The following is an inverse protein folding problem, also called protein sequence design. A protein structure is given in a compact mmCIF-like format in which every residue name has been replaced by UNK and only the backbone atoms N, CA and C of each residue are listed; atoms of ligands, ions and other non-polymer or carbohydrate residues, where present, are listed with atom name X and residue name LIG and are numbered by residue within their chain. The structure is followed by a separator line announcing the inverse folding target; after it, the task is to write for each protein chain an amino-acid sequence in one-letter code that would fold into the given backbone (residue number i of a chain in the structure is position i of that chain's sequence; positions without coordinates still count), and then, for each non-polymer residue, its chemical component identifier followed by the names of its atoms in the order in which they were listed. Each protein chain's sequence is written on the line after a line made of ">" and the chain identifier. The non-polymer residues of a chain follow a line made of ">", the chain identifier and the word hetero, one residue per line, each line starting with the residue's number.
data_IF_130138097850
#
_entry.id   IF_130138097850
#
_cell.length_a   1.000
_cell.length_b   1.000
_cell.length_c   1.000
_cell.angle_alpha   90.00
_cell.angle_beta   90.00
_cell.angle_gamma   90.00
#
_symmetry.space_group_name_H-M   'P 1'
#
loop_
_entity.id
_entity.type
_entity.pdbx_description
1 polymer ?
#
# COMPACT_ATOMS: atom_id res chain seq x y z
N UNK A 1 -0.79 17.31 9.25
CA UNK A 1 -0.04 15.64 9.74
C UNK A 1 -1.06 15.05 9.11
N UNK A 2 -0.25 13.81 8.41
CA UNK A 2 -1.62 12.78 7.87
C UNK A 2 -1.01 11.91 9.26
N UNK A 3 -2.37 11.88 10.06
CA UNK A 3 -1.93 10.41 11.26
C UNK A 3 -2.32 9.47 10.66
N UNK A 4 -1.00 8.50 10.86
CA UNK A 4 -1.10 6.71 10.78
C UNK A 4 -0.83 6.30 12.41
N UNK A 5 -1.41 5.69 12.98
CA UNK A 5 -1.32 5.25 14.02
C UNK A 5 -1.14 3.75 14.25
N UNK A 6 -0.48 2.70 13.51
CA UNK A 6 0.08 1.82 13.33
C UNK A 6 1.09 2.09 14.22
N UNK A 7 1.82 0.23 14.55
CA UNK A 7 3.22 0.28 14.64
C UNK A 7 3.87 -0.64 13.19
N UNK A 8 4.82 -0.09 12.80
CA UNK A 8 5.84 -1.15 11.69
C UNK A 8 6.93 -1.15 11.58
N UNK A 9 7.31 -1.76 11.16
CA UNK A 9 9.22 -1.94 10.63
C UNK A 9 9.02 -1.87 9.01
N UNK A 10 10.84 -2.19 8.83
CA UNK A 10 11.18 -2.42 7.59
C UNK A 10 12.03 -3.54 7.12
N UNK A 11 11.47 -4.41 6.02
CA UNK A 11 12.45 -5.31 5.71
C UNK A 11 13.49 -5.25 4.49
N UNK A 12 14.40 -4.99 4.69
CA UNK A 12 15.31 -4.30 3.66
C UNK A 12 15.58 -4.95 2.20
N UNK A 13 15.35 -4.52 1.37
CA UNK A 13 15.90 -5.54 -0.18
C UNK A 13 16.58 -6.44 -0.16
N UNK A 14 15.92 -7.76 -0.61
CA UNK A 14 16.52 -9.18 -0.68
C UNK A 14 17.08 -9.54 0.92
N UNK A 15 16.45 -9.29 2.08
CA UNK A 15 16.93 -9.39 3.02
C UNK A 15 17.45 -10.87 3.51
N UNK A 16 16.26 -11.66 2.86
CA UNK A 16 16.56 -13.17 3.06
C UNK A 16 16.02 -13.49 1.63
N UNK A 17 16.03 -14.94 1.37
CA UNK A 17 15.77 -15.71 0.40
C UNK A 17 14.30 -15.80 0.10
N UNK A 18 13.14 -15.96 1.23
CA UNK A 18 12.05 -15.17 1.43
C UNK A 18 11.35 -14.35 0.59
N UNK A 19 12.29 -13.03 1.50
CA UNK A 19 11.89 -11.69 0.57
C UNK A 19 12.33 -11.41 -0.61
N UNK A 20 13.60 -11.73 -0.99
CA UNK A 20 13.65 -11.90 -2.29
C UNK A 20 12.80 -12.76 -3.75
N UNK A 21 12.30 -14.16 -2.64
CA UNK A 21 10.97 -14.78 -3.59
C UNK A 21 9.63 -13.72 -3.61
N UNK A 22 9.13 -13.31 -2.93
CA UNK A 22 8.41 -12.57 -2.60
C UNK A 22 8.94 -11.49 -3.50
N UNK A 23 9.67 -10.36 -3.47
CA UNK A 23 10.16 -9.02 -4.43
C UNK A 23 9.96 -9.51 -5.83
N UNK A 24 10.52 -10.77 -6.39
CA UNK A 24 10.33 -11.68 -7.65
C UNK A 24 9.48 -11.65 -7.54
N UNK A 25 8.33 -12.32 -7.22
CA UNK A 25 7.33 -12.43 -7.55
C UNK A 25 6.25 -10.77 -8.13
N UNK A 26 6.51 -9.87 -7.31
CA UNK A 26 5.81 -8.56 -7.50
C UNK A 26 6.58 -8.36 -8.50
N UNK A 27 7.82 -8.23 -8.53
CA UNK A 27 8.40 -7.56 -9.97
C UNK A 27 7.62 -8.63 -11.14
N UNK A 28 7.64 -10.33 -11.25
CA UNK A 28 7.09 -10.55 -12.63
C UNK A 28 5.47 -10.12 -12.54
N UNK A 29 4.58 -9.88 -11.33
CA UNK A 29 3.21 -9.40 -11.47
C UNK A 29 3.10 -8.45 -11.97
N UNK A 30 4.22 -7.19 -11.58
CA UNK A 30 3.85 -5.93 -11.92
C UNK A 30 4.63 -5.30 -13.44
N UNK A 31 5.33 -6.28 -14.09
CA UNK A 31 6.63 -6.40 -14.82
C UNK A 31 7.52 -5.12 -14.74
N UNK A 32 7.72 -4.61 -13.58
CA UNK A 32 8.65 -3.62 -13.01
C UNK A 32 9.83 -4.13 -12.54
N UNK A 33 11.37 -4.03 -12.55
CA UNK A 33 12.62 -4.62 -11.99
C UNK A 33 12.20 -4.08 -10.62
N UNK A 34 13.08 -5.54 -10.16
CA UNK A 34 13.03 -5.30 -8.69
C UNK A 34 13.89 -4.67 -7.90
N UNK A 35 14.92 -3.56 -8.44
CA UNK A 35 15.40 -2.79 -8.26
C UNK A 35 15.28 -1.34 -8.05
N UNK A 36 13.45 -1.42 -9.07
CA UNK A 36 13.10 -0.11 -8.33
C UNK A 36 12.06 -0.17 -7.49
N UNK A 37 12.04 -1.05 -6.76
CA UNK A 37 11.35 -1.36 -5.38
C UNK A 37 12.23 -0.82 -3.88
N UNK A 38 11.65 -0.03 -3.11
CA UNK A 38 11.65 0.21 -1.86
C UNK A 38 12.06 -1.28 -1.13
N UNK A 39 12.41 -1.47 0.22
CA UNK A 39 12.79 -2.59 1.24
C UNK A 39 10.98 -2.66 1.40
N UNK A 40 10.58 -3.56 1.99
CA UNK A 40 9.36 -4.30 2.55
C UNK A 40 9.03 -3.41 3.57
N UNK A 41 7.55 -2.07 3.81
CA UNK A 41 7.13 -2.00 4.72
C UNK A 41 6.11 -3.05 5.75
N UNK A 42 6.35 -3.45 6.84
CA UNK A 42 5.57 -4.24 7.07
C UNK A 42 4.83 -3.56 9.02
N UNK A 43 3.72 -3.62 8.71
CA UNK A 43 2.59 -2.76 9.62
C UNK A 43 1.79 -3.69 10.03
N UNK A 44 1.47 -2.95 11.58
CA UNK A 44 0.55 -3.75 12.40
C UNK A 44 -0.60 -2.79 13.07
N UNK A 45 -1.62 -3.18 12.89
CA UNK A 45 -2.66 -1.84 13.37
C UNK A 45 -3.69 -3.21 14.20
N UNK A 46 -3.82 -2.58 15.35
CA UNK A 46 -4.40 -3.06 16.62
C UNK A 46 -6.04 -1.95 16.45
N UNK A 47 -6.47 -3.23 17.03
CA UNK A 47 -8.24 -2.37 17.42
C UNK A 47 -8.28 -0.60 17.47
N UNK A 48 -9.12 0.09 16.45
CA UNK A 48 -8.89 1.32 16.75
C UNK A 48 -8.05 2.14 15.69
N UNK A 49 -6.93 1.26 15.36
CA UNK A 49 -5.83 1.93 14.91
C UNK A 49 -5.86 1.93 13.52
N UNK A 50 -5.65 3.16 12.19
CA UNK A 50 -5.93 3.59 11.42
C UNK A 50 -4.52 4.80 10.47
N UNK A 51 -4.73 4.71 8.99
CA UNK A 51 -4.12 5.60 8.67
C UNK A 51 -5.02 6.49 7.79
N UNK A 52 -5.07 7.61 7.35
CA UNK A 52 -5.81 8.62 7.16
C UNK A 52 -5.20 8.63 5.95
N UNK A 53 -6.29 8.95 4.99
CA UNK A 53 -6.01 9.35 3.73
C UNK A 53 -5.16 10.03 3.30
N UNK A 54 -4.24 9.30 2.23
CA UNK A 54 -2.89 9.80 1.67
C UNK A 54 -2.82 9.72 0.00
N UNK A 55 -1.28 10.32 -0.05
CA UNK A 55 -0.57 9.49 -1.36
C UNK A 55 0.35 9.16 -1.02
N UNK A 56 0.84 7.87 -1.74
CA UNK A 56 2.13 7.73 -1.85
C UNK A 56 3.33 8.04 -2.71
N UNK A 57 2.76 9.02 -3.17
CA UNK A 57 3.58 9.57 -4.39
C UNK A 57 4.25 10.34 -3.39
N UNK A 58 5.68 11.25 -4.28
CA UNK A 58 6.34 12.50 -3.00
C UNK A 58 5.42 13.61 -3.17
N UNK A 59 5.16 14.65 -2.83
CA UNK A 59 5.04 16.26 -2.91
C UNK A 59 6.23 16.74 -2.83
N UNK A 60 7.76 16.26 -2.36
CA UNK A 60 8.86 16.96 -1.87
C UNK A 60 10.25 16.44 -3.13
N UNK A 61 10.81 17.34 -3.59
CA UNK A 61 11.93 17.03 -4.65
C UNK A 61 12.58 16.12 -4.12
N UNK A 62 12.94 16.18 -2.54
CA UNK A 62 13.98 15.66 -2.12
C UNK A 62 14.36 13.83 -2.06
N UNK A 63 12.57 13.35 -2.33
CA UNK A 63 12.49 11.85 -1.87
C UNK A 63 12.87 11.46 -3.46
N UNK A 64 12.47 11.94 -4.34
CA UNK A 64 12.17 12.39 -5.61
C UNK A 64 14.17 11.94 -6.17
N UNK A 65 14.73 12.26 -5.38
CA UNK A 65 16.18 12.38 -6.25
C UNK A 65 16.78 10.92 -5.94
N UNK A 66 16.19 9.95 -5.49
CA UNK A 66 16.35 8.40 -5.15
C UNK A 66 15.33 7.42 -5.98
N UNK A 67 15.13 7.07 -7.39
CA UNK A 67 14.28 6.27 -8.13
C UNK A 67 13.28 7.69 -8.84
N UNK A 68 13.44 8.17 -8.12
CA UNK A 68 12.30 9.00 -8.89
C UNK A 68 10.97 8.95 -7.90
N UNK A 69 10.05 9.06 -8.86
CA UNK A 69 8.42 9.03 -8.01
C UNK A 69 8.26 7.60 -8.06
N UNK A 70 7.31 7.49 -6.71
CA UNK A 70 6.14 6.35 -6.49
C UNK A 70 5.55 6.38 -7.35
N UNK A 71 5.72 5.31 -8.81
CA UNK A 71 4.45 4.94 -9.54
C UNK A 71 3.56 3.92 -9.54
N UNK A 72 4.23 3.09 -8.22
CA UNK A 72 2.73 1.88 -8.10
C UNK A 72 3.39 1.57 -6.90
N UNK A 73 1.93 0.76 -6.08
CA UNK A 73 2.31 0.71 -4.43
C UNK A 73 1.63 -1.05 -4.89
N UNK A 74 2.08 -2.03 -4.09
CA UNK A 74 1.60 -3.45 -3.61
C UNK A 74 1.62 -3.55 -2.56
N UNK A 75 0.28 -3.32 -2.12
CA UNK A 75 0.36 -3.73 -0.49
C UNK A 75 -0.76 -5.29 -0.70
N UNK A 76 -0.02 -6.10 0.33
CA UNK A 76 -0.07 -7.72 0.62
C UNK A 76 -0.91 -7.27 2.32
N UNK A 77 -1.85 -8.16 2.26
CA UNK A 77 -2.48 -8.55 3.35
C UNK A 77 -1.82 -9.85 4.38
N UNK A 78 -1.13 -9.47 5.76
CA UNK A 78 -1.09 -10.73 6.17
C UNK A 78 -1.85 -11.46 6.83
N UNK A 79 -2.77 -11.01 6.91
CA UNK A 79 -3.80 -11.44 8.04
C UNK A 79 -4.95 -11.12 8.02
N UNK A 80 -6.00 -11.87 7.96
CA UNK A 80 -7.68 -11.93 7.93
C UNK A 80 -8.13 -10.67 8.84
N UNK A 81 -9.10 -10.05 8.39
CA UNK A 81 -9.55 -8.73 9.90
C UNK A 81 -10.93 -8.99 9.96
N UNK A 82 -11.22 -9.56 11.09
CA UNK A 82 -12.92 -9.53 11.19
C UNK A 82 -13.87 -8.42 10.95
N UNK A 83 -13.58 -7.42 11.24
CA UNK A 83 -14.16 -6.04 10.63
C UNK A 83 -13.50 -5.01 11.26
N UNK A 84 -13.80 -4.05 10.01
CA UNK A 84 -12.85 -2.72 9.50
C UNK A 84 -11.71 -3.03 8.98
N UNK A 85 -10.75 -2.28 9.12
CA UNK A 85 -9.38 -2.39 7.96
C UNK A 85 -9.21 -2.26 7.05
N UNK A 86 -10.32 -1.89 6.22
CA UNK A 86 -10.33 -1.40 4.93
C UNK A 86 -9.55 -0.93 4.62
N UNK A 87 -8.61 -1.20 3.10
CA UNK A 87 -8.29 -0.11 2.28
C UNK A 87 -8.85 0.68 1.70
N UNK A 88 -9.32 1.57 1.81
CA UNK A 88 -10.44 2.54 1.53
C UNK A 88 -9.60 3.63 0.34
N UNK A 89 -10.13 3.32 -0.91
CA UNK A 89 -10.27 4.79 -1.80
C UNK A 89 -10.93 6.11 -1.84
N UNK A 90 -11.26 7.02 -1.44
CA UNK A 90 -12.21 8.04 -1.32
C UNK A 90 -12.71 8.93 -2.65
N UNK A 91 -11.17 8.86 -3.53
CA UNK A 91 -11.47 9.60 -4.53
C UNK A 91 -11.48 8.70 -5.73
N UNK A 92 -11.74 7.07 -5.73
CA UNK A 92 -11.95 6.50 -6.67
C UNK A 92 -13.31 6.27 -6.83
N UNK A 93 -13.52 6.41 -8.49
CA UNK A 93 -14.91 6.08 -8.89
C UNK A 93 -15.35 4.73 -9.46
N UNK A 94 -15.99 3.96 -8.50
CA UNK A 94 -16.42 2.35 -8.70
C UNK A 94 -17.40 2.30 -7.87
N UNK A 95 -18.06 0.62 -8.35
CA UNK A 95 -18.92 0.21 -7.88
C UNK A 95 -18.32 -0.17 -6.23
N UNK A 96 -18.84 0.12 -5.50
CA UNK A 96 -18.73 -0.75 -4.04
C UNK A 96 -18.67 -2.14 -3.93
N UNK A 97 -17.72 -2.98 -2.92
CA UNK A 97 -17.89 -4.54 -3.51
C UNK A 97 -19.14 -5.06 -2.77
N UNK A 98 -19.82 -6.19 -3.03
CA UNK A 98 -20.80 -6.62 -2.73
C UNK A 98 -20.73 -7.52 -1.27
N UNK A 99 -19.66 -6.62 -0.83
CA UNK A 99 -18.66 -7.33 0.38
C UNK A 99 -19.14 -6.20 2.02
N UNK A 100 -19.74 -6.66 2.73
CA UNK A 100 -19.93 -6.21 4.39
C UNK A 100 -19.01 -5.26 4.73
N UNK A 101 -19.19 -4.33 4.60
CA UNK A 101 -17.82 -2.83 5.04
C UNK A 101 -18.58 -1.90 5.94
N UNK A 102 -17.67 -1.52 6.84
CA UNK A 102 -17.64 -0.68 7.95
C UNK A 102 -17.77 0.98 7.56
N UNK A 103 -18.52 1.80 8.00
CA UNK A 103 -18.72 3.20 7.91
C UNK A 103 -17.63 3.92 7.33
N UNK A 104 -16.49 3.69 7.39
CA UNK A 104 -15.45 4.20 6.93
C UNK A 104 -15.29 4.11 5.43
N UNK A 105 -15.18 2.35 5.22
CA UNK A 105 -14.95 1.81 4.39
C UNK A 105 -15.87 2.10 3.19
N UNK A 106 -17.54 2.75 3.55
CA UNK A 106 -18.30 3.05 2.57
C UNK A 106 -17.91 4.19 2.29
N UNK A 107 -16.89 5.40 2.31
CA UNK A 107 -16.51 6.12 1.95
C UNK A 107 -15.65 6.36 0.34
N UNK A 108 -15.52 5.45 -0.31
CA UNK A 108 -15.25 5.55 -1.96
C UNK A 108 -15.23 3.56 -2.22
N UNK A 109 -14.52 3.74 -3.44
CA UNK A 109 -13.95 1.92 -3.48
C UNK A 109 -13.23 1.32 -2.00
N UNK A 110 -13.25 0.35 -1.77
CA UNK A 110 -13.00 -0.66 -0.73
C UNK A 110 -12.48 -1.46 -1.21
N UNK A 111 -11.10 -1.91 -0.57
CA UNK A 111 -10.78 -3.44 -0.35
C UNK A 111 -10.78 -4.42 1.22
N UNK A 112 -11.62 -5.54 1.25
CA UNK A 112 -11.71 -5.77 2.57
C UNK A 112 -10.18 -6.60 2.68
N UNK A 113 -9.56 -6.54 4.04
CA UNK A 113 -8.48 -7.58 4.06
C UNK A 113 -8.67 -9.18 4.13
N UNK A 114 -8.27 -9.95 3.19
CA UNK A 114 -8.30 -11.00 3.22
C UNK A 114 -6.86 -11.69 3.50
N UNK A 115 -6.24 -12.34 4.15
CA UNK A 115 -5.02 -12.98 3.88
C UNK A 115 -4.54 -13.63 2.90
N UNK A 116 -3.43 -13.11 1.94
CA UNK A 116 -2.73 -14.03 1.26
C UNK A 116 -3.02 -13.06 0.29
N UNK A 117 -4.18 -12.38 0.09
CA UNK A 117 -4.37 -11.14 -1.02
C UNK A 117 -3.69 -9.92 -1.31
N UNK A 118 -3.21 -9.41 -2.59
CA UNK A 118 -2.31 -8.39 -2.60
C UNK A 118 -3.17 -7.60 -3.19
N UNK A 119 -3.56 -6.09 -3.28
CA UNK A 119 -3.74 -4.57 -4.03
C UNK A 119 -2.17 -3.67 -4.55
N UNK A 120 -2.53 -4.55 -6.54
CA UNK A 120 -1.70 -3.05 -6.89
C UNK A 120 -2.55 -1.72 -7.13
N UNK A 121 -1.84 -0.85 -6.56
CA UNK A 121 -2.43 0.59 -7.53
C UNK A 121 -1.37 1.64 -7.85
N UNK A 122 -1.89 2.31 -8.64
CA UNK A 122 -0.86 3.10 -9.63
C UNK A 122 -1.12 4.67 -8.95
N UNK A 123 0.32 5.31 -8.56
CA UNK A 123 0.44 6.64 -8.05
C UNK A 123 0.23 7.78 -8.92
N UNK A 124 0.77 7.11 -10.56
CA UNK A 124 0.94 7.52 -12.04
C UNK A 124 -0.13 7.59 -12.81
N UNK A 125 -0.69 8.61 -13.51
CA UNK A 125 -1.10 7.80 -14.88
C UNK A 125 -0.25 7.31 -15.96
N UNK A 126 -0.22 6.92 -16.91
CA UNK A 126 0.28 6.72 -17.88
C UNK A 126 1.30 7.23 -19.03
N UNK A 127 0.80 9.02 -18.71
CA UNK A 127 1.32 10.30 -19.32
C UNK A 127 2.40 10.58 -18.20
N UNK A 128 2.43 10.12 -16.65
CA UNK A 128 3.36 10.57 -16.03
C UNK A 128 2.78 11.26 -15.15
N UNK A 129 1.93 11.90 -15.40
CA UNK A 129 0.85 12.85 -14.05
C UNK A 129 0.58 11.83 -13.08
N UNK A 130 0.82 12.84 -12.11
CA UNK A 130 0.07 12.41 -10.63
C UNK A 130 -1.32 11.94 -10.63
N UNK A 131 -1.81 10.86 -10.28
CA UNK A 131 -3.34 10.58 -10.08
C UNK A 131 -3.73 10.34 -8.57
N UNK A 132 -4.53 11.17 -8.73
CA UNK A 132 -5.22 11.87 -7.79
C UNK A 132 -6.07 11.06 -6.82
N UNK A 133 -6.89 9.75 -8.18
CA UNK A 133 -7.76 8.68 -7.51
C UNK A 133 -6.97 7.91 -6.81
N UNK A 134 -5.45 7.97 -6.71
CA UNK A 134 -4.48 7.07 -6.00
C UNK A 134 -4.94 7.29 -4.15
N UNK A 135 -5.84 8.80 -4.14
CA UNK A 135 -5.97 8.92 -2.74
C UNK A 135 -6.54 7.29 -1.60
N UNK A 136 -5.38 7.01 -0.87
CA UNK A 136 -6.61 5.81 -0.03
C UNK A 136 -5.47 5.86 1.11
N UNK A 137 -6.02 5.13 1.98
CA UNK A 137 -5.90 5.18 3.45
C UNK A 137 -6.51 4.00 4.49
N UNK A 138 -6.58 3.66 5.56
CA UNK A 138 -6.50 2.55 6.44
C UNK A 138 -7.53 2.43 6.99
N UNK A 139 -8.90 1.94 6.80
CA UNK A 139 -9.78 2.19 7.74
C UNK A 139 -9.47 1.65 9.25
N UNK A 140 -10.13 2.13 10.48
CA UNK A 140 -10.26 1.72 11.37
C UNK A 140 -10.23 0.21 11.90
N UNK A 141 -9.58 -0.34 12.46
CA UNK A 141 -9.66 -1.90 12.79
C UNK A 141 -11.07 -1.76 14.06
N UNK A 142 -11.88 -2.58 13.68
CA UNK A 142 -13.06 -2.52 14.49
C UNK A 142 -13.01 -3.94 15.32
N UNK A 143 -12.57 -4.86 14.49
CA UNK A 143 -12.58 -6.30 15.25
C UNK A 143 -10.99 -7.59 14.76
N UNK A 144 -10.31 -7.64 15.78
CA UNK A 144 -8.94 -8.56 14.95
C UNK A 144 -7.78 -7.76 14.98
N UNK A 145 -7.07 -8.09 14.09
CA UNK A 145 -5.83 -7.46 13.82
C UNK A 145 -5.21 -7.81 12.41
N UNK A 146 -4.84 -5.88 12.38
CA UNK A 146 -4.50 -6.02 10.53
C UNK A 146 -3.15 -6.19 10.93
N UNK A 147 -2.50 -7.14 10.07
CA UNK A 147 -1.17 -7.14 9.17
C UNK A 147 -0.97 -6.60 7.81
N UNK A 148 -0.13 -6.17 7.39
CA UNK A 148 0.21 -5.86 6.48
C UNK A 148 1.27 -5.12 5.94
N UNK A 149 2.29 -6.14 4.66
CA UNK A 149 2.98 -5.48 4.06
C UNK A 149 2.81 -4.46 2.71
N UNK A 150 3.59 -3.04 2.54
CA UNK A 150 3.36 -2.71 1.68
C UNK A 150 4.74 -2.73 1.11
N UNK A 151 4.91 -2.61 -0.65
CA UNK A 151 6.20 -2.84 -1.50
C UNK A 151 5.69 -1.46 -2.55
N UNK A 152 6.60 -0.36 -2.07
CA UNK A 152 6.61 0.59 -3.30
C UNK A 152 7.71 1.14 -4.39
N UNK A 153 6.87 1.21 -5.92
CA UNK A 153 7.87 1.09 -6.58
C UNK A 153 7.84 2.34 -7.03
N UNK A 154 9.46 2.43 -7.88
CA UNK A 154 9.69 4.14 -8.44
C UNK A 154 9.53 3.62 -9.67
N UNK A 155 9.83 5.07 -10.22
CA UNK A 155 10.18 5.15 -11.63
C UNK A 155 11.53 4.77 -12.40
N UNK A 156 12.06 4.77 -11.79
CA UNK A 156 13.59 4.21 -11.78
C UNK A 156 14.16 3.52 -10.23
N UNK A 157 15.96 2.92 -10.80
CA UNK A 157 16.20 2.63 -9.70
C UNK A 157 16.64 3.11 -8.69
N UNK A 158 16.17 2.30 -7.21
CA UNK A 158 15.60 3.21 -5.94
C UNK A 158 17.26 2.29 -5.67
N UNK A 159 18.13 3.11 -4.99
CA UNK A 159 19.49 2.96 -4.29
C UNK A 159 18.93 2.36 -2.76
N UNK A 160 18.59 1.37 -2.58
CA UNK A 160 18.53 0.96 -1.18
C UNK A 160 20.21 1.08 -0.49
N UNK A 161 20.15 1.44 0.76
CA UNK A 161 21.59 1.88 1.45
C UNK A 161 21.73 0.32 2.70
#
# INVERSE_FOLDING_TARGET
>A
MVARTSSGTFLARGRDEIVRTIEKRISDFTCIPIEHGEGLQILHYEVGQKFEPHYDYFQNEFNIKNGGQRMATVLMYLSDVEEGGETVFPAAKGNVSAVALSQSGKKGLSVKPKMGDALLFWSMKPDGTLDSSSLHGACPVIKGNKWSSTKWLHVGEYKAY
#
